data_IF_102907583766
#
_entry.id   IF_102907583766
#
_cell.length_a   1.000
_cell.length_b   1.000
_cell.length_c   1.000
_cell.angle_alpha   90.00
_cell.angle_beta   90.00
_cell.angle_gamma   90.00
#
_symmetry.space_group_name_H-M   'P 1'
#
loop_
_entity.id
_entity.type
_entity.pdbx_description
1 polymer ?
#
# COMPACT_ATOMS: atom_id res chain seq x y z
N UNK A 1 -23.60 1.19 39.17
CA UNK A 1 -24.16 1.95 37.55
C UNK A 1 -22.91 2.24 37.79
N UNK A 2 -21.77 1.81 36.40
CA UNK A 2 -20.99 1.75 35.54
C UNK A 2 -21.35 3.06 34.48
N UNK A 3 -21.20 4.43 34.73
CA UNK A 3 -21.54 5.45 33.51
C UNK A 3 -21.04 5.22 32.62
N UNK A 4 -21.75 4.77 31.56
CA UNK A 4 -21.41 4.49 29.89
C UNK A 4 -20.50 5.94 29.82
N UNK A 5 -18.63 5.96 29.69
CA UNK A 5 -18.04 7.20 29.51
C UNK A 5 -18.75 7.24 27.37
N UNK A 6 -18.60 8.35 27.28
CA UNK A 6 -19.24 8.60 26.06
C UNK A 6 -17.98 8.27 25.30
N UNK A 7 -18.10 7.23 23.83
CA UNK A 7 -16.84 7.43 23.45
C UNK A 7 -15.95 8.44 23.02
N UNK A 8 -14.95 8.36 22.81
CA UNK A 8 -13.72 9.65 22.18
C UNK A 8 -14.30 9.67 20.78
N UNK A 9 -14.52 11.09 20.60
CA UNK A 9 -15.22 11.62 19.28
C UNK A 9 -14.03 10.88 18.26
N UNK A 10 -12.43 10.78 18.64
CA UNK A 10 -11.51 9.77 17.50
C UNK A 10 -12.55 8.23 17.47
N UNK A 11 -12.58 7.98 18.55
CA UNK A 11 -13.13 6.20 18.74
C UNK A 11 -14.12 5.76 17.85
N UNK A 12 -15.00 7.00 17.06
CA UNK A 12 -16.14 6.83 16.66
C UNK A 12 -16.15 7.05 15.53
N UNK A 13 -14.79 7.44 14.80
CA UNK A 13 -13.95 7.54 13.29
C UNK A 13 -13.59 6.94 13.11
N UNK A 14 -13.95 6.91 11.48
CA UNK A 14 -13.01 5.73 10.51
C UNK A 14 -11.53 6.63 9.99
N UNK A 15 -11.03 6.88 10.47
CA UNK A 15 -10.04 7.55 9.78
C UNK A 15 -8.87 6.64 8.81
N UNK A 16 -8.98 5.51 9.13
CA UNK A 16 -7.86 4.72 7.94
C UNK A 16 -8.82 3.60 7.45
N UNK A 17 -8.57 3.31 6.69
CA UNK A 17 -8.94 1.79 5.33
C UNK A 17 -9.64 0.65 6.15
N UNK A 18 -9.01 0.50 7.37
CA UNK A 18 -9.28 -0.32 8.06
C UNK A 18 -10.02 -0.16 9.48
N UNK A 19 -10.51 0.97 9.71
CA UNK A 19 -10.94 1.98 10.87
C UNK A 19 -9.82 2.99 11.81
N UNK A 20 -8.92 1.87 12.12
CA UNK A 20 -7.53 2.41 12.97
C UNK A 20 -6.59 1.72 12.04
N UNK A 21 -5.20 2.74 12.60
CA UNK A 21 -4.03 2.16 12.10
C UNK A 21 -3.43 1.04 12.37
N UNK A 22 -4.43 0.44 13.06
CA UNK A 22 -3.58 -1.56 13.39
C UNK A 22 -4.41 -2.62 12.36
N UNK A 23 -5.59 -1.64 11.77
CA UNK A 23 -6.33 -2.36 10.73
C UNK A 23 -7.35 -3.45 11.20
N UNK A 24 -8.08 -2.74 13.02
CA UNK A 24 -8.76 -3.95 13.47
C UNK A 24 -10.19 -4.10 12.77
N UNK A 25 -10.69 -2.92 11.71
CA UNK A 25 -12.43 -3.24 11.43
C UNK A 25 -13.08 -2.75 12.56
N UNK A 26 -12.93 -2.45 13.51
CA UNK A 26 -13.49 -2.55 14.77
C UNK A 26 -14.32 -1.37 14.81
N UNK A 27 -15.95 -1.13 14.91
CA UNK A 27 -15.99 0.26 15.77
C UNK A 27 -16.87 -0.37 17.18
N UNK A 28 -16.07 1.11 17.77
CA UNK A 28 -16.98 0.94 19.16
C UNK A 28 -18.85 1.41 19.16
N UNK A 29 -18.82 1.70 18.39
CA UNK A 29 -20.08 2.18 18.40
C UNK A 29 -21.56 0.98 18.21
N UNK A 30 -22.64 1.01 19.35
CA UNK A 30 -23.80 0.21 19.56
C UNK A 30 -24.29 0.60 19.29
N UNK A 31 -25.44 1.86 18.28
CA UNK A 31 -26.56 2.50 18.17
C UNK A 31 -27.22 1.24 17.17
N UNK A 32 -26.76 0.51 16.25
CA UNK A 32 -27.01 -0.92 15.65
C UNK A 32 -26.50 -1.89 16.29
N UNK A 33 -28.19 -2.64 16.60
CA UNK A 33 -27.43 -3.78 17.47
C UNK A 33 -28.65 -4.80 16.97
N UNK A 34 -28.33 -6.19 17.26
CA UNK A 34 -29.41 -7.12 16.99
C UNK A 34 -31.13 -6.79 17.41
N UNK A 35 -31.74 -5.78 18.17
CA UNK A 35 -32.80 -5.71 18.64
C UNK A 35 -33.57 -4.22 17.03
N UNK A 36 -32.47 -3.80 16.91
CA UNK A 36 -32.73 -2.40 15.71
C UNK A 36 -32.07 -3.22 14.33
N UNK A 37 -31.13 -3.78 14.50
CA UNK A 37 -30.89 -4.04 12.77
C UNK A 37 -32.29 -4.51 11.43
N UNK A 38 -32.91 -5.23 11.67
CA UNK A 38 -34.01 -5.15 10.97
C UNK A 38 -35.13 -4.21 10.70
N UNK A 39 -34.25 -2.72 11.58
CA UNK A 39 -35.48 -1.82 11.25
C UNK A 39 -34.55 -0.50 10.74
N UNK A 40 -33.39 -0.98 10.40
CA UNK A 40 -32.24 -0.05 9.02
C UNK A 40 -33.24 -0.15 7.91
N UNK A 41 -33.16 1.58 7.25
CA UNK A 41 -33.49 2.08 5.96
C UNK A 41 -32.61 2.21 5.13
N UNK A 42 -32.29 2.61 4.12
CA UNK A 42 -31.55 2.86 2.92
C UNK A 42 -31.61 4.87 3.53
N UNK A 43 -30.99 5.36 3.78
CA UNK A 43 -31.02 6.70 3.88
C UNK A 43 -31.10 7.61 2.83
N UNK A 44 -29.54 7.49 1.87
CA UNK A 44 -29.43 7.97 0.62
C UNK A 44 -28.23 6.67 -0.30
N UNK A 45 -28.23 7.25 -1.55
CA UNK A 45 -27.72 6.06 -2.55
C UNK A 45 -27.13 7.41 -3.12
N UNK A 46 -25.68 7.08 -3.33
CA UNK A 46 -23.99 8.06 -4.18
C UNK A 46 -23.53 7.38 -5.28
N UNK A 47 -24.04 7.74 -6.33
CA UNK A 47 -24.22 7.38 -7.75
C UNK A 47 -22.46 7.71 -7.84
N UNK A 48 -21.36 6.84 -8.18
CA UNK A 48 -19.53 7.49 -8.07
C UNK A 48 -19.64 6.58 -10.52
N UNK A 49 -20.58 6.27 -10.66
CA UNK A 49 -20.79 5.67 -12.08
C UNK A 49 -20.85 6.95 -13.39
N UNK A 50 -20.48 8.01 -13.09
CA UNK A 50 -20.65 9.21 -14.23
C UNK A 50 -19.40 10.09 -13.91
N UNK A 51 -18.36 9.22 -12.80
CA UNK A 51 -16.52 9.83 -12.19
C UNK A 51 -15.93 9.30 -13.68
N UNK A 52 -16.37 9.24 -14.86
CA UNK A 52 -14.98 8.95 -16.25
C UNK A 52 -16.13 8.08 -17.31
N UNK A 53 -15.55 8.68 -18.70
CA UNK A 53 -16.28 8.33 -20.00
C UNK A 53 -17.13 6.75 -19.93
N UNK A 54 -16.59 5.95 -19.07
CA UNK A 54 -17.01 4.45 -19.29
C UNK A 54 -17.26 4.27 -17.87
N UNK A 55 -18.27 3.68 -17.11
CA UNK A 55 -18.67 3.30 -16.01
C UNK A 55 -17.61 2.32 -15.64
N UNK A 56 -17.20 3.02 -14.40
CA UNK A 56 -16.16 1.58 -13.52
C UNK A 56 -18.00 0.49 -12.93
N UNK A 57 -17.68 -0.65 -13.37
CA UNK A 57 -18.54 -1.60 -12.51
C UNK A 57 -17.53 -2.31 -11.68
N UNK A 58 -16.33 -1.87 -11.14
CA UNK A 58 -15.34 -2.50 -9.47
C UNK A 58 -15.25 -1.48 -9.17
N UNK A 59 -15.71 -1.71 -8.07
CA UNK A 59 -15.55 -0.63 -6.27
C UNK A 59 -14.74 -1.32 -5.33
N UNK A 60 -13.17 -1.03 -5.43
CA UNK A 60 -12.64 -1.35 -3.88
C UNK A 60 -12.36 -0.46 -2.90
N UNK A 61 -12.51 0.65 -3.24
CA UNK A 61 -12.77 1.89 -2.43
C UNK A 61 -13.64 1.71 -0.96
N UNK A 62 -12.69 1.60 0.47
CA UNK A 62 -13.15 1.91 1.76
C UNK A 62 -12.98 3.62 2.02
N UNK A 63 -14.50 3.97 2.91
CA UNK A 63 -14.74 5.25 2.68
C UNK A 63 -14.13 5.47 4.21
N UNK A 64 -13.45 6.84 4.42
CA UNK A 64 -13.03 7.13 5.16
C UNK A 64 -14.59 8.09 6.16
N UNK A 65 -14.49 7.87 7.56
CA UNK A 65 -15.28 9.51 7.99
C UNK A 65 -14.28 9.77 9.25
N UNK A 66 -14.05 10.71 8.88
CA UNK A 66 -13.44 12.27 9.45
C UNK A 66 -14.17 13.81 9.54
N UNK A 67 -14.11 13.75 10.83
CA UNK A 67 -14.30 15.44 11.14
C UNK A 67 -16.06 15.63 10.52
N UNK A 68 -16.64 14.98 11.07
CA UNK A 68 -17.93 14.89 10.01
C UNK A 68 -18.48 14.83 8.60
N UNK A 69 -17.35 14.38 7.84
CA UNK A 69 -17.26 13.97 6.21
C UNK A 69 -16.64 12.93 6.06
N UNK A 70 -17.59 12.16 4.92
CA UNK A 70 -17.04 11.23 4.18
C UNK A 70 -16.17 11.59 2.97
N UNK A 71 -14.97 10.59 2.84
CA UNK A 71 -14.21 10.28 1.82
C UNK A 71 -14.07 8.99 1.47
N UNK A 72 -13.73 9.27 0.01
CA UNK A 72 -13.56 7.86 -0.88
C UNK A 72 -13.10 8.57 -2.21
N UNK A 73 -13.11 7.26 -3.07
CA UNK A 73 -12.46 7.66 -4.37
C UNK A 73 -13.78 6.90 -5.66
N UNK A 74 -14.10 7.33 -6.63
CA UNK A 74 -14.55 6.90 -7.85
C UNK A 74 -14.05 7.14 -9.28
N UNK A 75 -14.07 6.62 -9.95
CA UNK A 75 -13.50 6.24 -11.28
C UNK A 75 -13.02 5.23 -11.82
N UNK A 76 -12.62 5.64 -12.95
CA UNK A 76 -10.58 5.11 -13.52
C UNK A 76 -9.92 6.46 -13.03
N UNK A 77 -9.94 7.53 -13.09
CA UNK A 77 -8.71 8.78 -12.57
C UNK A 77 -8.75 8.29 -10.82
N UNK A 78 -9.87 7.68 -10.34
CA UNK A 78 -9.80 7.83 -8.85
C UNK A 78 -10.14 8.94 -8.38
N UNK A 79 -10.97 9.83 -8.48
CA UNK A 79 -11.18 11.10 -8.06
C UNK A 79 -11.61 10.68 -6.63
N UNK A 80 -10.67 11.65 -6.19
CA UNK A 80 -11.23 11.91 -4.58
C UNK A 80 -12.21 13.22 -4.70
N UNK A 81 -13.37 12.15 -3.50
CA UNK A 81 -14.68 12.66 -3.64
C UNK A 81 -14.93 13.21 -1.44
N UNK A 82 -15.44 13.99 -1.49
CA UNK A 82 -16.19 14.33 0.47
C UNK A 82 -17.18 14.64 -0.13
N UNK A 83 -18.20 13.89 0.74
CA UNK A 83 -19.55 13.84 0.87
C UNK A 83 -19.80 14.77 2.56
N UNK A 84 -21.15 14.91 2.29
CA UNK A 84 -22.03 14.92 3.90
C UNK A 84 -22.36 13.32 3.89
N UNK A 85 -22.04 13.05 5.30
CA UNK A 85 -22.22 11.75 5.46
C UNK A 85 -23.79 11.72 6.08
N UNK A 86 -24.72 12.81 6.04
CA UNK A 86 -26.32 12.39 6.55
C UNK A 86 -27.12 12.43 5.23
N UNK A 87 -26.29 12.98 4.02
CA UNK A 87 -27.62 13.58 3.09
C UNK A 87 -27.05 13.03 1.68
N UNK A 88 -25.69 12.27 1.56
CA UNK A 88 -25.09 11.75 0.55
C UNK A 88 -24.53 12.97 -0.53
N UNK A 89 -24.74 14.75 -0.02
CA UNK A 89 -24.26 15.64 -0.86
C UNK A 89 -22.65 15.24 -1.24
N UNK A 90 -22.28 15.95 -2.25
CA UNK A 90 -21.00 15.81 -2.92
C UNK A 90 -20.45 17.13 -2.32
N UNK A 91 -19.27 17.64 -1.80
CA UNK A 91 -19.09 18.58 -1.28
C UNK A 91 -17.90 18.89 -1.73
N UNK A 92 -16.98 18.22 -2.25
CA UNK A 92 -16.07 18.67 -3.25
C UNK A 92 -15.55 17.31 -3.80
N UNK A 93 -14.43 17.54 -5.25
CA UNK A 93 -13.88 16.40 -5.82
C UNK A 93 -12.73 16.55 -6.36
N UNK A 94 -11.73 16.20 -6.24
CA UNK A 94 -10.11 16.44 -7.29
C UNK A 94 -9.83 14.88 -7.95
N UNK A 95 -9.52 15.61 -9.26
CA UNK A 95 -8.84 14.45 -10.00
C UNK A 95 -7.90 14.79 -10.64
N UNK A 96 -6.77 13.92 -10.60
CA UNK A 96 -5.13 14.32 -11.23
C UNK A 96 -5.48 15.19 -12.85
N UNK A 97 -4.61 15.88 -13.59
CA UNK A 97 -4.66 16.32 -14.48
C UNK A 97 -4.39 15.26 -14.97
N UNK A 98 -4.50 14.72 -17.00
CA UNK A 98 -4.08 13.91 -17.66
C UNK A 98 -2.84 13.24 -18.13
N UNK A 99 -2.27 12.75 -18.05
CA UNK A 99 -0.62 12.07 -18.46
C UNK A 99 -0.83 11.33 -19.43
N UNK A 100 0.29 11.00 -20.34
CA UNK A 100 0.67 10.00 -21.31
C UNK A 100 0.69 8.62 -20.19
N UNK A 101 1.58 8.65 -19.12
CA UNK A 101 1.74 7.52 -18.31
C UNK A 101 -0.21 7.29 -17.71
N UNK A 102 -0.56 7.93 -17.24
CA UNK A 102 -1.92 7.20 -16.66
C UNK A 102 -2.86 6.10 -17.96
N UNK A 103 -2.23 6.62 -18.96
CA UNK A 103 -3.26 6.11 -20.24
C UNK A 103 -2.71 4.81 -20.72
N UNK A 104 -1.00 4.76 -20.31
CA UNK A 104 -0.18 3.16 -20.39
C UNK A 104 -0.74 2.59 -19.11
N UNK A 105 -1.16 2.90 -18.10
CA UNK A 105 -1.54 2.54 -17.03
C UNK A 105 -2.36 1.16 -16.84
N UNK A 106 -2.20 0.37 -16.50
CA UNK A 106 -3.24 -0.49 -15.88
C UNK A 106 -4.27 -1.00 -14.69
N UNK A 107 -5.23 -1.39 -14.89
CA UNK A 107 -5.75 -1.21 -13.49
C UNK A 107 -6.01 -0.15 -12.78
N UNK A 108 -6.10 1.43 -13.45
CA UNK A 108 -6.41 2.43 -12.60
C UNK A 108 -7.31 2.56 -11.87
N UNK A 109 -8.68 1.97 -12.35
CA UNK A 109 -9.80 1.75 -11.28
C UNK A 109 -9.76 0.85 -10.07
N UNK A 110 -8.46 0.66 -10.14
CA UNK A 110 -8.13 -0.10 -8.65
C UNK A 110 -7.62 0.16 -7.45
N UNK A 111 -8.59 1.65 -7.16
CA UNK A 111 -7.90 2.50 -6.11
C UNK A 111 -9.13 1.47 -5.06
N UNK A 112 -8.58 1.72 -3.69
CA UNK A 112 -9.14 1.20 -2.52
C UNK A 112 -9.15 2.26 -1.33
N UNK A 113 -9.32 3.70 -2.04
CA UNK A 113 -9.43 4.53 -0.68
C UNK A 113 -8.47 5.84 -1.04
N UNK A 114 -8.37 6.68 -0.07
CA UNK A 114 -7.55 7.69 0.77
C UNK A 114 -6.64 7.79 1.94
N UNK A 115 -5.59 8.26 2.31
CA UNK A 115 -5.63 8.30 3.68
C UNK A 115 -5.92 9.86 3.80
N UNK A 116 -5.97 9.97 5.45
CA UNK A 116 -5.98 11.28 6.42
C UNK A 116 -5.39 11.35 7.52
N UNK A 117 -4.73 12.32 7.39
CA UNK A 117 -4.08 12.91 8.82
C UNK A 117 -4.33 14.21 9.14
N UNK A 118 -4.25 14.33 10.37
CA UNK A 118 -3.91 15.72 10.87
C UNK A 118 -2.28 16.42 11.05
N UNK A 119 -2.50 17.37 10.61
CA UNK A 119 -0.77 18.10 10.20
C UNK A 119 -1.16 19.38 11.20
N UNK A 120 -0.24 19.98 12.03
CA UNK A 120 -0.72 21.02 12.98
C UNK A 120 -2.09 21.63 13.39
N UNK A 121 -3.07 20.68 13.08
CA UNK A 121 -4.54 21.28 13.09
C UNK A 121 -4.98 21.42 12.49
N UNK A 122 -4.84 20.95 11.02
CA UNK A 122 -4.93 20.87 9.52
C UNK A 122 -5.36 19.82 8.99
N UNK A 123 -6.56 19.22 8.85
CA UNK A 123 -6.82 17.64 8.04
C UNK A 123 -6.48 18.10 6.86
N UNK A 124 -5.87 16.85 6.27
CA UNK A 124 -4.91 16.50 5.01
C UNK A 124 -5.25 14.95 4.38
N UNK A 125 -6.08 15.35 3.28
CA UNK A 125 -6.15 14.02 2.60
C UNK A 125 -5.23 13.57 1.45
N UNK A 126 -4.26 12.75 1.91
CA UNK A 126 -3.61 12.26 0.95
C UNK A 126 -3.46 10.90 -0.13
N UNK A 127 -3.43 10.80 -1.12
CA UNK A 127 -4.06 9.67 -2.40
C UNK A 127 -2.35 9.90 -3.52
N UNK A 128 -2.66 8.20 -3.61
CA UNK A 128 -1.29 7.87 -4.44
C UNK A 128 -2.70 7.73 -5.45
N UNK A 129 -1.99 8.42 -6.71
CA UNK A 129 -2.84 8.90 -7.81
C UNK A 129 -2.86 7.15 -8.99
N UNK A 130 -3.24 7.20 -9.82
CA UNK A 130 -2.90 6.02 -10.79
C UNK A 130 -2.29 5.83 -11.99
N UNK A 131 -1.37 7.00 -11.88
CA UNK A 131 -0.52 8.08 -12.62
C UNK A 131 1.11 7.77 -11.66
N UNK A 132 0.72 7.42 -10.20
CA UNK A 132 1.51 7.20 -9.38
C UNK A 132 2.40 8.67 -8.75
N UNK A 133 1.86 9.27 -8.82
CA UNK A 133 2.05 10.48 -8.11
C UNK A 133 1.11 10.24 -6.67
N UNK A 134 1.55 11.65 -6.06
CA UNK A 134 1.33 11.54 -4.22
C UNK A 134 0.79 13.25 -4.21
N UNK A 135 -0.60 13.15 -4.29
CA UNK A 135 -1.32 13.77 -3.37
C UNK A 135 -1.63 14.52 -2.40
N UNK A 136 -1.65 15.84 -1.71
CA UNK A 136 -1.56 16.51 -0.36
C UNK A 136 -2.72 17.07 -0.66
N UNK A 137 -4.07 17.07 -0.24
CA UNK A 137 -4.96 17.84 -0.65
C UNK A 137 -5.69 18.16 1.02
N UNK A 138 -6.32 19.86 0.85
CA UNK A 138 -6.90 20.10 2.11
C UNK A 138 -8.62 19.31 2.41
N UNK A 139 -8.63 18.73 3.69
CA UNK A 139 -9.65 17.66 3.68
C UNK A 139 -11.03 18.85 3.68
N UNK A 140 -10.89 19.91 3.65
CA UNK A 140 -12.15 20.86 3.68
C UNK A 140 -12.74 21.17 2.81
N UNK A 141 -11.54 21.59 1.75
CA UNK A 141 -11.84 21.99 0.19
C UNK A 141 -11.44 21.23 -0.95
N UNK A 142 -10.50 20.11 -0.53
CA UNK A 142 -9.94 19.18 -2.02
C UNK A 142 -9.11 20.33 -2.98
N UNK A 143 -8.72 21.41 -1.95
CA UNK A 143 -7.14 21.60 -2.54
C UNK A 143 -6.05 21.40 -2.52
N UNK A 144 -4.97 21.19 -3.52
CA UNK A 144 -3.70 20.96 -3.38
C UNK A 144 -2.93 21.80 -2.50
N UNK A 145 -2.90 21.30 -0.95
CA UNK A 145 -1.65 22.34 -0.36
C UNK A 145 -0.44 22.71 -0.67
N UNK A 146 -0.69 24.52 -0.53
CA UNK A 146 0.61 25.14 -0.84
C UNK A 146 1.90 25.16 -1.01
N UNK A 147 2.29 24.97 0.70
CA UNK A 147 3.63 24.47 0.96
C UNK A 147 3.71 23.31 0.94
N UNK A 148 3.43 22.53 0.34
CA UNK A 148 3.88 20.69 -0.02
C UNK A 148 4.02 20.27 -1.31
N UNK A 149 5.26 19.23 -0.84
CA UNK A 149 5.60 19.30 -2.34
C UNK A 149 6.44 19.56 -3.34
N UNK A 150 6.75 19.20 -4.36
CA UNK A 150 7.45 19.83 -5.47
C UNK A 150 6.97 19.92 -6.65
N UNK A 151 6.75 21.27 -7.54
CA UNK A 151 6.17 21.61 -8.64
C UNK A 151 6.47 20.77 -10.10
N UNK A 152 5.63 19.87 -10.62
CA UNK A 152 6.07 19.15 -11.40
C UNK A 152 5.79 19.30 -12.70
N UNK A 153 6.52 19.78 -13.50
CA UNK A 153 6.79 20.60 -14.75
C UNK A 153 5.81 19.59 -16.22
N UNK A 154 4.64 20.04 -16.01
CA UNK A 154 3.38 19.87 -16.82
C UNK A 154 2.78 21.02 -16.62
N UNK A 155 1.65 20.82 -18.10
CA UNK A 155 0.45 21.44 -17.94
C UNK A 155 -0.51 21.13 -17.05
N UNK A 156 -0.91 22.36 -16.41
CA UNK A 156 -2.51 22.07 -15.80
C UNK A 156 -2.43 21.32 -14.22
N UNK A 157 -1.03 20.70 -14.08
CA UNK A 157 -0.16 20.26 -12.80
C UNK A 157 -0.62 21.48 -11.81
N UNK A 158 -1.33 21.48 -10.76
CA UNK A 158 -0.32 22.02 -9.53
C UNK A 158 0.59 22.30 -9.18
N UNK A 159 1.00 23.50 -8.91
CA UNK A 159 2.25 23.97 -8.37
C UNK A 159 2.98 23.23 -7.31
N UNK A 160 1.79 23.28 -6.33
CA UNK A 160 2.36 21.99 -4.72
C UNK A 160 1.47 21.66 -4.88
N UNK A 161 1.34 20.77 -3.42
CA UNK A 161 0.42 19.99 -3.36
C UNK A 161 0.62 18.86 -4.09
N UNK A 162 1.70 18.39 -4.61
CA UNK A 162 2.35 17.21 -5.55
C UNK A 162 3.59 17.05 -5.03
N UNK A 163 3.66 15.51 -5.30
CA UNK A 163 4.97 14.99 -5.54
C UNK A 163 4.79 13.55 -6.91
N UNK A 164 6.03 14.11 -7.42
CA UNK A 164 6.34 13.01 -8.50
C UNK A 164 6.97 11.45 -7.51
N UNK A 165 6.69 10.35 -7.62
CA UNK A 165 7.23 9.31 -6.69
C UNK A 165 8.15 8.65 -7.78
N UNK A 166 8.16 8.70 -8.64
CA UNK A 166 8.87 7.85 -9.60
C UNK A 166 10.39 7.71 -9.90
N UNK A 167 10.85 9.59 -9.54
CA UNK A 167 12.24 9.64 -9.60
C UNK A 167 12.59 9.29 -8.45
N UNK A 168 12.08 9.00 -7.33
CA UNK A 168 12.48 8.88 -5.91
C UNK A 168 12.50 7.29 -6.20
N UNK A 169 11.96 6.70 -6.47
CA UNK A 169 11.54 5.37 -7.03
C UNK A 169 13.04 4.91 -7.37
N UNK A 170 13.06 5.66 -8.95
CA UNK A 170 14.01 4.81 -10.27
C UNK A 170 15.69 5.40 -9.67
N UNK A 171 15.98 6.38 -8.37
CA UNK A 171 17.27 6.79 -7.99
C UNK A 171 17.95 5.38 -7.63
N UNK A 172 19.13 5.24 -8.42
CA UNK A 172 19.92 3.67 -8.08
C UNK A 172 19.53 2.48 -8.65
N UNK A 173 18.69 2.37 -9.03
CA UNK A 173 18.12 1.72 -9.87
C UNK A 173 18.12 1.06 -11.11
N UNK A 174 19.38 0.29 -11.37
CA UNK A 174 20.65 0.07 -12.59
C UNK A 174 19.82 0.13 -13.87
N UNK A 175 18.91 -0.91 -14.11
CA UNK A 175 18.20 -0.59 -15.40
C UNK A 175 17.39 0.82 -16.02
N UNK A 176 17.40 2.11 -15.23
CA UNK A 176 17.01 2.93 -15.48
C UNK A 176 18.26 3.39 -15.34
N UNK A 177 19.54 3.72 -14.84
CA UNK A 177 20.52 4.55 -14.76
C UNK A 177 21.59 4.40 -16.45
N UNK A 178 20.95 3.41 -16.15
CA UNK A 178 21.98 2.77 -17.88
C UNK A 178 20.71 2.90 -19.20
N UNK A 179 19.72 3.13 -18.83
CA UNK A 179 18.75 3.71 -19.69
C UNK A 179 19.08 4.51 -20.86
N UNK A 180 19.41 4.48 -21.90
CA UNK A 180 19.68 5.19 -23.32
C UNK A 180 18.85 6.00 -23.98
N UNK A 181 16.82 5.25 -23.60
CA UNK A 181 16.09 6.46 -24.26
C UNK A 181 15.84 7.42 -24.28
N UNK A 182 16.46 8.30 -23.55
CA UNK A 182 16.69 9.55 -23.04
C UNK A 182 15.86 9.84 -22.02
N UNK A 183 16.33 11.44 -21.24
CA UNK A 183 16.07 11.86 -20.09
C UNK A 183 14.43 11.67 -19.41
N UNK A 184 14.44 11.28 -18.51
CA UNK A 184 13.24 10.98 -17.65
C UNK A 184 11.91 12.78 -18.09
N UNK A 185 10.96 11.59 -18.64
CA UNK A 185 9.38 12.96 -18.68
C UNK A 185 8.42 12.77 -17.94
N UNK A 186 8.07 13.43 -17.03
CA UNK A 186 6.90 13.29 -16.06
C UNK A 186 5.88 13.09 -17.26
N UNK A 187 5.41 13.31 -18.12
CA UNK A 187 4.16 12.86 -18.52
C UNK A 187 4.19 11.14 -19.20
N UNK A 188 5.29 10.75 -19.00
CA UNK A 188 5.76 9.45 -19.59
C UNK A 188 5.79 8.54 -19.16
N UNK A 189 6.51 9.47 -17.86
CA UNK A 189 7.27 8.13 -16.76
C UNK A 189 8.35 7.39 -17.43
N UNK A 190 7.94 5.62 -16.94
CA UNK A 190 9.33 4.64 -17.74
C UNK A 190 8.36 4.33 -18.70
N UNK A 191 9.84 3.67 -19.89
CA UNK A 191 9.09 2.84 -19.95
C UNK A 191 8.89 1.75 -20.23
N UNK A 192 7.50 1.03 -21.37
CA UNK A 192 7.27 -0.08 -21.15
C UNK A 192 7.75 -1.67 -20.70
N UNK A 193 9.10 -1.38 -21.38
CA UNK A 193 10.38 -2.22 -21.62
C UNK A 193 11.08 -2.25 -20.23
N UNK A 194 11.16 -1.40 -19.31
CA UNK A 194 11.07 -1.26 -17.55
C UNK A 194 10.41 -1.45 -16.79
N UNK A 195 9.19 -1.79 -17.31
CA UNK A 195 7.45 -2.25 -16.11
C UNK A 195 7.00 -1.16 -16.36
N UNK A 196 5.92 -1.50 -15.60
CA UNK A 196 4.63 -0.53 -15.10
C UNK A 196 4.18 -0.36 -13.52
N UNK A 197 4.27 0.77 -12.90
CA UNK A 197 3.76 1.13 -11.85
C UNK A 197 2.66 1.71 -11.52
N UNK A 198 2.11 1.56 -9.92
CA UNK A 198 1.01 2.45 -9.73
C UNK A 198 1.12 2.60 -8.45
N UNK A 199 -0.57 2.59 -7.57
CA UNK A 199 -0.46 2.49 -6.50
C UNK A 199 -2.26 1.85 -6.24
N UNK A 200 -2.85 1.04 -6.02
CA UNK A 200 -3.85 0.71 -5.54
C UNK A 200 -4.09 0.58 -4.51
N UNK A 201 -3.78 0.95 -2.80
CA UNK A 201 -4.01 0.65 -1.94
C UNK A 201 -3.64 2.42 -1.52
N UNK A 202 -3.99 3.11 -0.96
CA UNK A 202 -3.48 4.42 -0.10
C UNK A 202 -2.50 4.47 0.18
N UNK A 203 -1.95 5.24 1.14
CA UNK A 203 -0.53 5.27 1.50
C UNK A 203 -1.38 5.28 2.81
N UNK A 204 -0.28 4.76 3.85
CA UNK A 204 -0.60 4.78 5.48
C UNK A 204 0.28 6.35 6.01
N UNK A 205 -0.59 6.94 7.00
CA UNK A 205 0.12 7.77 7.77
C UNK A 205 0.23 7.47 8.74
N UNK A 206 1.51 7.72 9.41
CA UNK A 206 1.42 7.45 10.83
C UNK A 206 2.80 8.39 11.51
N UNK A 207 2.85 8.75 12.39
CA UNK A 207 4.16 9.88 13.21
C UNK A 207 4.87 10.66 12.26
N UNK A 208 4.01 11.34 11.24
CA UNK A 208 3.88 12.29 10.53
C UNK A 208 4.95 11.63 9.77
N UNK A 209 4.70 10.40 8.91
CA UNK A 209 5.40 9.82 8.13
C UNK A 209 4.24 9.58 7.10
N UNK A 210 4.15 10.40 5.69
CA UNK A 210 3.19 9.26 4.85
C UNK A 210 3.91 8.24 3.92
N UNK A 211 3.37 7.03 4.24
CA UNK A 211 4.48 5.96 3.95
C UNK A 211 3.29 5.26 2.36
N UNK A 212 4.28 5.33 1.12
CA UNK A 212 3.47 4.76 -0.02
C UNK A 212 4.08 3.72 -0.37
N UNK A 213 3.52 2.77 -0.30
CA UNK A 213 3.35 1.20 -0.98
C UNK A 213 2.37 1.42 -2.87
N UNK A 214 2.97 0.17 -3.45
CA UNK A 214 2.76 0.29 -4.78
C UNK A 214 1.89 -0.97 -5.35
N UNK A 215 2.09 -1.12 -6.83
CA UNK A 215 1.59 -2.15 -7.42
C UNK A 215 2.46 -2.02 -9.18
N UNK A 216 3.15 -3.10 -8.92
CA UNK A 216 3.61 -3.42 -10.49
C UNK A 216 2.44 -3.99 -11.48
N UNK A 217 3.14 -4.08 -12.67
CA UNK A 217 1.85 -4.54 -13.47
C UNK A 217 3.19 -5.99 -14.19
N UNK A 218 1.92 -7.13 -13.71
CA UNK A 218 3.15 -8.27 -14.49
C UNK A 218 2.82 -9.01 -14.95
N UNK A 219 3.40 -9.93 -15.47
CA UNK A 219 4.06 -11.25 -16.37
C UNK A 219 2.86 -11.37 -17.31
N UNK A 220 1.69 -10.53 -17.67
CA UNK A 220 0.67 -11.27 -18.62
C UNK A 220 1.25 -10.08 -20.05
N UNK A 221 1.48 -9.25 -19.75
CA UNK A 221 2.35 -8.66 -21.44
C UNK A 221 3.89 -8.51 -21.43
N UNK A 222 4.90 -8.89 -20.47
CA UNK A 222 5.80 -8.45 -20.39
C UNK A 222 6.60 -9.09 -21.38
N UNK A 223 7.45 -8.53 -21.79
CA UNK A 223 8.10 -8.63 -23.14
C UNK A 223 9.59 -8.91 -22.99
N UNK A 224 9.75 -8.54 -21.70
CA UNK A 224 11.22 -8.80 -20.89
C UNK A 224 11.51 -9.16 -19.72
N UNK A 225 12.49 -9.50 -19.01
CA UNK A 225 12.57 -10.23 -17.85
C UNK A 225 12.70 -8.45 -16.78
N UNK A 226 13.08 -7.42 -17.32
CA UNK A 226 13.44 -6.87 -16.06
C UNK A 226 12.03 -5.57 -16.20
N UNK A 227 12.27 -5.14 -14.60
CA UNK A 227 10.79 -5.15 -13.95
C UNK A 227 11.24 -3.53 -12.92
N UNK A 228 10.60 -2.44 -13.51
CA UNK A 228 10.73 -1.66 -11.88
C UNK A 228 10.61 -2.67 -10.20
N UNK A 229 11.27 -2.14 -9.52
CA UNK A 229 11.07 -2.84 -8.37
C UNK A 229 9.94 -2.28 -7.52
N UNK A 230 9.56 -2.83 -6.56
CA UNK A 230 7.73 -1.88 -5.65
C UNK A 230 8.83 -1.52 -4.54
N UNK A 231 9.89 -0.58 -4.80
CA UNK A 231 10.12 -0.04 -3.34
C UNK A 231 9.16 0.73 -2.52
N UNK A 232 9.54 0.54 -1.06
CA UNK A 232 8.61 1.33 0.21
C UNK A 232 9.02 2.98 -0.18
N UNK A 233 8.48 4.03 0.01
CA UNK A 233 8.66 5.38 -0.08
C UNK A 233 8.49 6.16 1.21
N UNK A 234 8.94 6.64 2.09
CA UNK A 234 8.15 7.43 3.13
C UNK A 234 8.69 8.77 2.68
N UNK A 235 7.35 9.77 3.23
CA UNK A 235 7.23 11.36 2.92
C UNK A 235 7.19 11.86 4.01
N UNK A 236 7.52 13.06 4.32
CA UNK A 236 7.31 13.94 5.52
C UNK A 236 6.07 14.78 5.26
N UNK A 237 5.04 14.85 6.12
CA UNK A 237 3.41 15.12 6.14
C UNK A 237 3.17 16.85 5.87
N UNK A 238 4.58 17.36 6.61
CA UNK A 238 4.47 18.52 6.15
C UNK A 238 4.95 19.52 5.02
N UNK A 239 6.13 18.79 4.40
CA UNK A 239 6.63 18.96 3.46
C UNK A 239 6.59 18.20 2.10
N UNK A 240 6.02 16.66 2.41
CA UNK A 240 6.53 16.36 0.90
C UNK A 240 7.85 15.68 0.53
N UNK A 241 8.63 16.38 1.49
CA UNK A 241 10.00 16.09 1.39
C UNK A 241 10.39 14.20 1.57
N UNK A 242 10.86 13.40 0.42
CA UNK A 242 11.41 12.03 0.81
C UNK A 242 12.16 12.14 2.27
N UNK A 243 12.00 11.03 2.94
CA UNK A 243 12.91 10.85 4.11
C UNK A 243 13.40 9.39 3.51
N UNK A 244 12.64 8.68 2.89
CA UNK A 244 13.75 7.10 2.99
C UNK A 244 12.71 6.46 2.00
N UNK A 245 13.73 5.15 1.82
CA UNK A 245 13.41 4.41 0.33
C UNK A 245 13.74 3.64 1.02
N UNK A 246 12.90 2.36 0.87
CA UNK A 246 13.55 0.69 1.19
C UNK A 246 13.05 0.04 0.42
N UNK A 247 14.60 -0.49 0.04
CA UNK A 247 14.72 -1.66 -1.11
C UNK A 247 14.39 -2.84 -0.53
N UNK A 248 12.96 -2.79 -1.47
CA UNK A 248 12.46 -4.39 -1.49
C UNK A 248 12.89 -5.77 -2.26
N UNK A 249 13.83 -5.30 -2.85
CA UNK A 249 14.62 -6.34 -3.23
C UNK A 249 16.30 -5.82 -2.92
N UNK A 250 16.75 -6.33 -1.79
CA UNK A 250 18.02 -6.12 -1.33
C UNK A 250 19.31 -5.66 -2.52
N UNK A 251 19.59 -4.48 -2.33
CA UNK A 251 21.11 -4.13 -3.09
C UNK A 251 22.48 -4.72 -2.46
N UNK A 252 23.77 -4.78 -3.27
CA UNK A 252 25.06 -5.81 -2.67
C UNK A 252 25.07 -4.48 -1.09
N UNK A 253 25.32 -5.64 -0.03
CA UNK A 253 25.60 -4.97 1.23
C UNK A 253 24.62 -4.94 2.25
N UNK A 254 23.52 -4.93 1.84
CA UNK A 254 21.83 -5.15 2.70
C UNK A 254 21.55 -6.06 3.15
N UNK A 255 20.87 -6.26 4.08
CA UNK A 255 20.24 -7.66 4.46
C UNK A 255 19.50 -8.27 3.60
N UNK A 256 19.70 -9.51 3.06
CA UNK A 256 19.07 -10.50 2.49
C UNK A 256 19.20 -10.56 0.88
N UNK A 257 20.88 -9.68 0.24
CA UNK A 257 20.84 -9.72 -0.85
C UNK A 257 21.39 -11.00 -1.22
N UNK A 258 22.12 -11.53 -0.45
CA UNK A 258 22.72 -13.26 -0.39
C UNK A 258 21.58 -13.81 -0.85
N UNK A 259 19.95 -13.53 -1.07
CA UNK A 259 19.29 -14.63 -1.40
C UNK A 259 18.69 -14.45 -2.57
N UNK A 260 19.16 -13.67 -3.08
CA UNK A 260 19.33 -12.87 -5.23
C UNK A 260 20.28 -13.82 -6.16
N UNK A 261 20.24 -15.09 -6.28
CA UNK A 261 21.42 -15.90 -7.22
C UNK A 261 21.45 -15.23 -8.27
N UNK A 262 22.88 -15.22 -9.07
CA UNK A 262 22.93 -15.04 -10.42
C UNK A 262 22.72 -13.91 -10.48
N UNK A 263 23.01 -13.26 -9.79
CA UNK A 263 22.79 -11.25 -10.26
C UNK A 263 21.12 -11.16 -10.64
N UNK A 264 20.06 -11.92 -10.26
CA UNK A 264 18.98 -11.95 -10.53
C UNK A 264 18.63 -10.55 -9.78
N UNK A 265 18.64 -10.13 -8.71
CA UNK A 265 18.47 -8.57 -8.08
C UNK A 265 18.49 -7.41 -9.07
N UNK A 266 19.59 -7.32 -9.95
CA UNK A 266 19.93 -6.11 -10.80
C UNK A 266 18.67 -5.92 -12.01
N UNK A 267 18.04 -7.24 -12.51
CA UNK A 267 16.53 -7.37 -13.61
C UNK A 267 15.43 -7.35 -12.61
N UNK A 268 15.63 -8.45 -11.95
CA UNK A 268 14.10 -8.79 -10.80
C UNK A 268 13.48 -7.68 -10.40
N UNK A 269 11.89 -7.25 -10.66
CA UNK A 269 11.22 -6.08 -9.93
C UNK A 269 10.33 -6.48 -9.00
N UNK A 270 9.06 -5.71 -9.68
CA UNK A 270 8.14 -5.54 -8.67
C UNK A 270 8.33 -6.28 -7.05
N UNK A 271 7.86 -7.40 -5.98
CA UNK A 271 7.87 -7.31 -4.45
C UNK A 271 7.31 -6.18 -4.47
N UNK A 272 6.08 -5.48 -4.44
CA UNK A 272 5.05 -4.17 -4.31
C UNK A 272 4.52 -4.90 -3.19
N UNK A 273 3.64 -3.63 -2.42
CA UNK A 273 2.94 -3.72 -1.32
C UNK A 273 1.75 -3.15 -2.30
N UNK A 274 1.11 -4.02 -2.95
CA UNK A 274 -0.38 -3.44 -3.39
C UNK A 274 -1.64 -3.84 -2.06
N UNK A 275 -1.31 -5.00 -1.08
CA UNK A 275 -2.17 -4.60 -0.58
C UNK A 275 -2.19 -3.39 0.54
N UNK A 276 -3.35 -3.16 1.22
CA UNK A 276 -2.56 -2.04 2.57
C UNK A 276 -1.94 -2.40 3.57
N UNK A 277 -1.46 -1.17 3.99
CA UNK A 277 -0.41 -1.34 5.00
C UNK A 277 -1.20 -1.34 6.42
N UNK A 278 -0.72 -1.51 7.97
CA UNK A 278 -1.13 -0.94 8.69
C UNK A 278 -0.24 -1.08 9.68
N UNK A 279 0.27 -0.47 11.00
CA UNK A 279 0.75 0.08 11.75
C UNK A 279 0.71 0.19 13.37
N UNK A 280 1.90 0.74 13.92
CA UNK A 280 1.91 0.88 15.72
C UNK A 280 2.46 1.95 15.98
N UNK A 281 1.64 3.02 16.23
CA UNK A 281 1.95 4.67 16.05
C UNK A 281 2.62 4.70 17.30
N UNK A 282 2.26 3.83 18.71
CA UNK A 282 2.90 3.57 20.35
C UNK A 282 4.31 3.54 20.06
N UNK A 283 4.77 2.33 18.80
CA UNK A 283 6.11 1.35 18.74
C UNK A 283 6.66 2.44 17.75
N UNK A 284 6.20 3.22 16.55
CA UNK A 284 6.59 3.54 15.69
C UNK A 284 7.18 3.02 14.18
N UNK A 285 6.32 1.93 14.54
CA UNK A 285 6.66 0.54 13.05
C UNK A 285 4.91 0.51 12.26
N UNK A 286 5.83 0.40 10.83
CA UNK A 286 4.59 0.42 9.99
C UNK A 286 4.90 -1.35 9.09
N UNK A 287 4.07 -2.11 9.10
CA UNK A 287 3.98 -3.21 8.17
C UNK A 287 3.46 -3.37 7.16
N UNK A 288 4.22 -4.34 6.30
CA UNK A 288 4.31 -4.46 5.13
C UNK A 288 3.58 -5.65 4.49
N UNK A 289 2.51 -6.17 4.14
CA UNK A 289 2.66 -7.80 3.23
C UNK A 289 3.05 -6.72 1.94
N UNK A 290 4.29 -7.81 1.17
CA UNK A 290 4.67 -8.12 0.00
C UNK A 290 4.31 -8.85 -1.25
N UNK A 291 4.18 -8.82 -2.44
CA UNK A 291 4.28 -10.08 -3.30
C UNK A 291 5.11 -10.87 -3.47
N UNK A 292 5.19 -11.66 -4.66
CA UNK A 292 6.31 -11.94 -5.04
C UNK A 292 6.93 -11.85 -6.13
N UNK A 293 8.29 -11.63 -6.39
CA UNK A 293 8.75 -11.36 -7.70
C UNK A 293 8.57 -11.23 -8.74
N UNK A 294 8.78 -10.38 -10.08
CA UNK A 294 8.35 -11.05 -11.32
C UNK A 294 9.55 -11.97 -11.47
N UNK A 295 9.09 -13.10 -12.59
CA UNK A 295 7.88 -13.14 -13.48
C UNK A 295 6.74 -14.15 -12.22
N UNK A 296 5.82 -14.05 -12.06
CA UNK A 296 4.62 -14.44 -10.77
C UNK A 296 4.80 -16.03 -10.69
N UNK A 297 4.74 -16.57 -12.12
CA UNK A 297 4.56 -18.09 -12.28
C UNK A 297 5.88 -19.02 -12.93
N UNK A 298 6.96 -18.52 -12.62
CA UNK A 298 7.73 -18.89 -13.50
C UNK A 298 9.33 -18.16 -12.49
N UNK A 299 10.13 -19.23 -11.50
CA UNK A 299 11.23 -18.46 -10.78
C UNK A 299 12.80 -18.59 -11.92
N UNK A 300 13.09 -19.37 -12.82
CA UNK A 300 13.95 -19.38 -13.58
C UNK A 300 14.65 -18.23 -13.77
N UNK A 301 14.38 -17.31 -14.02
CA UNK A 301 15.20 -16.49 -14.23
C UNK A 301 15.53 -15.45 -12.83
N UNK A 302 15.49 -15.79 -11.73
CA UNK A 302 15.26 -15.35 -10.25
C UNK A 302 15.68 -16.02 -9.18
N UNK A 303 16.89 -16.54 -9.29
CA UNK A 303 17.28 -17.80 -8.66
C UNK A 303 17.57 -17.79 -7.18
N UNK A 304 17.26 -18.68 -6.15
CA UNK A 304 17.66 -18.09 -4.96
C UNK A 304 15.98 -17.71 -4.09
N UNK A 305 16.01 -17.82 -3.20
CA UNK A 305 14.74 -17.72 -1.96
C UNK A 305 13.97 -15.92 -2.38
N UNK A 306 14.58 -14.64 -2.56
CA UNK A 306 14.37 -14.07 -3.02
C UNK A 306 13.89 -12.79 -2.21
N UNK A 307 14.73 -12.39 -1.06
CA UNK A 307 14.13 -11.67 -0.01
C UNK A 307 13.48 -10.42 -0.87
N UNK A 308 12.99 -9.41 -0.30
CA UNK A 308 11.45 -9.45 0.97
C UNK A 308 10.20 -9.87 -0.17
N UNK A 309 10.34 -11.11 -1.48
CA UNK A 309 9.29 -11.05 -1.88
C UNK A 309 8.04 -11.92 -0.94
N UNK A 310 6.88 -12.15 -1.39
CA UNK A 310 5.87 -12.82 -0.13
C UNK A 310 6.32 -12.74 0.87
N UNK A 311 6.40 -11.28 1.61
CA UNK A 311 6.85 -11.00 3.14
C UNK A 311 6.18 -10.64 4.00
N UNK A 312 6.07 -10.58 5.28
CA UNK A 312 5.27 -9.08 6.20
C UNK A 312 6.48 -8.59 6.52
N UNK A 313 7.04 -7.87 6.42
CA UNK A 313 7.89 -6.30 6.96
C UNK A 313 7.69 -5.33 8.17
N UNK A 314 8.73 -5.54 8.92
CA UNK A 314 8.44 -4.15 10.19
C UNK A 314 9.09 -3.58 9.75
N UNK A 315 8.94 -1.30 9.62
CA UNK A 315 9.78 -1.02 9.42
C UNK A 315 9.57 -0.19 10.56
N UNK A 316 10.62 0.65 11.26
CA UNK A 316 10.47 2.24 11.59
C UNK A 316 10.44 3.08 10.87
N UNK A 317 9.19 3.71 11.11
CA UNK A 317 8.50 4.79 10.22
C UNK A 317 9.20 5.93 9.94
N UNK A 318 10.10 6.10 10.99
CA UNK A 318 11.11 7.48 11.07
C UNK A 318 12.31 7.50 9.93
N UNK A 319 12.88 5.96 9.98
CA UNK A 319 14.10 5.61 9.15
C UNK A 319 13.78 5.01 7.96
N UNK A 320 12.91 3.98 7.65
CA UNK A 320 12.35 2.60 7.00
C UNK A 320 13.52 2.28 7.33
N UNK A 321 13.81 1.55 8.71
CA UNK A 321 14.69 0.76 8.61
C UNK A 321 13.91 -0.44 8.88
N UNK A 322 14.57 -1.49 8.63
CA UNK A 322 14.40 -2.89 8.93
C UNK A 322 14.17 -3.35 9.97
N UNK A 323 13.17 -3.31 11.24
CA UNK A 323 13.22 -4.22 12.86
C UNK A 323 12.73 -5.66 12.51
N UNK A 324 12.27 -5.99 12.05
CA UNK A 324 11.88 -7.79 11.43
C UNK A 324 11.20 -7.97 10.25
N UNK A 325 11.35 -8.98 9.43
CA UNK A 325 10.61 -9.48 8.81
C UNK A 325 10.05 -11.01 9.46
N UNK A 326 9.08 -11.21 7.93
CA UNK A 326 8.72 -13.00 8.01
C UNK A 326 8.11 -13.61 6.51
N UNK A 327 9.08 -14.36 5.55
CA UNK A 327 8.64 -14.32 4.03
C UNK A 327 8.01 -15.72 4.73
N UNK A 328 6.80 -15.28 3.68
CA UNK A 328 5.31 -16.21 3.92
C UNK A 328 5.58 -17.51 2.78
N UNK A 329 5.92 -17.25 1.86
CA UNK A 329 6.48 -17.80 1.03
C UNK A 329 7.97 -17.71 0.18
N UNK A 330 9.08 -18.79 0.81
CA UNK A 330 10.14 -18.93 -0.27
C UNK A 330 10.37 -19.10 -1.32
N UNK A 331 10.38 -18.24 -2.38
CA UNK A 331 11.11 -18.45 -4.02
C UNK A 331 9.72 -18.86 -4.62
N UNK A 332 8.53 -17.77 -4.34
CA UNK A 332 7.11 -17.85 -4.76
C UNK A 332 6.87 -18.00 -6.14
N UNK A 333 6.59 -19.25 -7.05
CA UNK A 333 5.79 -19.07 -8.08
C UNK A 333 4.88 -19.42 -8.37
N UNK A 334 4.00 -19.65 -7.12
CA UNK A 334 2.23 -19.65 -7.30
C UNK A 334 1.30 -18.47 -6.93
N UNK A 335 2.15 -17.18 -6.85
CA UNK A 335 1.25 -15.83 -6.77
C UNK A 335 0.78 -15.71 -5.31
N UNK A 336 1.64 -16.08 -4.35
CA UNK A 336 0.56 -16.20 -3.01
C UNK A 336 0.74 -15.06 -2.45
N UNK A 337 0.86 -13.75 -3.26
CA UNK A 337 0.86 -12.62 -2.29
C UNK A 337 0.06 -12.73 -1.07
N UNK A 338 0.51 -11.83 -0.07
CA UNK A 338 -0.28 -11.19 1.01
C UNK A 338 -0.98 -10.60 0.90
N UNK A 339 -2.52 -11.03 0.79
CA UNK A 339 -3.47 -10.09 -0.12
C UNK A 339 -4.45 -8.86 1.08
N UNK A 340 -3.71 -8.78 2.73
CA UNK A 340 -4.65 -8.08 3.57
C UNK A 340 -3.37 -7.37 4.13
N UNK A 341 -4.02 -6.34 4.54
CA UNK A 341 -3.27 -5.63 5.61
C UNK A 341 -2.70 -6.55 6.63
N UNK A 342 -1.51 -6.22 7.17
CA UNK A 342 -1.57 -7.10 8.94
C UNK A 342 -2.97 -6.61 10.03
N UNK A 343 -2.93 -7.61 10.83
CA UNK A 343 -3.95 -6.61 11.40
C UNK A 343 -3.57 -6.66 13.48
N UNK A 344 -3.00 -5.79 13.81
CA UNK A 344 -1.96 -5.25 15.40
C UNK A 344 -3.45 -5.56 16.38
N UNK A 345 -2.88 -6.48 17.15
CA UNK A 345 -3.86 -6.61 18.50
C UNK A 345 -3.00 -6.37 19.54
N UNK A 346 -3.59 -6.75 20.93
CA UNK A 346 -3.29 -6.68 21.73
C UNK A 346 -4.07 -7.57 22.65
N UNK A 347 -3.65 -8.49 22.87
CA UNK A 347 -4.58 -10.06 23.25
C UNK A 347 -3.85 -10.85 24.45
N UNK A 348 -4.67 -11.82 25.06
CA UNK A 348 -4.26 -12.45 26.26
C UNK A 348 -3.48 -13.71 25.62
N UNK A 349 -2.29 -14.29 25.72
CA UNK A 349 -2.00 -15.47 24.63
C UNK A 349 -1.24 -16.50 26.38
N UNK A 350 -1.74 -17.51 27.10
CA UNK A 350 -1.31 -18.50 27.93
C UNK A 350 -1.48 -17.37 28.87
N UNK A 351 -2.42 -16.75 29.51
CA UNK A 351 -2.29 -15.49 31.04
C UNK A 351 -1.65 -13.96 30.66
N UNK A 352 -0.62 -14.97 29.57
CA UNK A 352 0.23 -13.26 29.22
C UNK A 352 -0.22 -11.91 28.26
N UNK A 353 -0.25 -10.65 28.63
CA UNK A 353 -0.30 -9.89 27.60
C UNK A 353 0.58 -9.86 26.15
N UNK A 354 0.01 -9.84 25.34
CA UNK A 354 0.77 -10.12 23.89
C UNK A 354 0.77 -9.15 22.94
N UNK A 355 1.40 -8.48 22.56
CA UNK A 355 0.89 -7.59 21.70
C UNK A 355 1.48 -8.53 20.17
N UNK A 356 0.34 -8.94 19.68
CA UNK A 356 0.46 -9.32 18.36
C UNK A 356 -0.16 -8.86 16.68
N UNK A 357 0.82 -9.71 15.93
CA UNK A 357 0.24 -9.04 14.56
C UNK A 357 0.23 -10.77 13.55
N UNK A 358 -0.86 -10.13 12.85
CA UNK A 358 -1.72 -11.47 12.11
C UNK A 358 -1.52 -11.27 10.56
N UNK A 359 -0.89 -11.91 10.23
CA UNK A 359 -1.09 -11.69 8.56
C UNK A 359 -1.62 -13.12 8.12
N UNK A 360 -2.83 -12.98 7.05
CA UNK A 360 -3.41 -13.61 6.34
C UNK A 360 -3.18 -13.95 5.04
N UNK A 361 -2.91 -14.98 4.33
CA UNK A 361 -2.39 -15.50 3.15
C UNK A 361 -3.45 -16.25 2.08
N UNK A 362 -2.95 -16.06 1.04
CA UNK A 362 -4.05 -17.09 -0.25
C UNK A 362 -3.42 -18.42 0.55
N UNK A 363 -2.79 -18.88 0.80
CA UNK A 363 -2.21 -20.11 1.19
C UNK A 363 -3.69 -20.64 1.99
N UNK A 364 -4.40 -19.46 2.60
CA UNK A 364 -5.21 -20.15 3.84
C UNK A 364 -4.99 -20.10 5.37
N UNK A 365 -3.67 -19.58 5.59
CA UNK A 365 -2.84 -19.35 6.81
C UNK A 365 -3.43 -17.60 7.48
N UNK A 366 -2.99 -17.94 8.74
CA UNK A 366 -2.97 -16.82 9.57
C UNK A 366 -1.73 -17.03 10.14
N UNK A 367 -0.47 -16.17 9.64
CA UNK A 367 0.72 -16.37 10.63
C UNK A 367 0.84 -15.13 11.47
N UNK A 368 0.72 -15.50 12.60
CA UNK A 368 0.79 -14.48 13.89
C UNK A 368 2.09 -14.39 14.85
N UNK A 369 2.86 -13.19 14.62
CA UNK A 369 3.69 -13.19 15.23
C UNK A 369 3.81 -11.57 16.54
N UNK A 370 4.80 -11.81 17.20
CA UNK A 370 4.76 -10.82 18.16
C UNK A 370 5.23 -9.78 17.05
N UNK A 371 4.10 -8.49 17.65
CA UNK A 371 3.99 -7.09 16.56
C UNK A 371 5.88 -6.20 16.83
N UNK A 372 6.59 -6.79 17.64
CA UNK A 372 7.88 -6.07 18.15
C UNK A 372 9.18 -6.65 17.54
N UNK A 373 8.84 -7.83 17.41
CA UNK A 373 10.16 -8.86 17.34
C UNK A 373 10.30 -9.65 16.05
N UNK A 374 8.91 -9.78 15.76
CA UNK A 374 8.29 -10.16 14.37
C UNK A 374 8.59 -12.12 14.68
N UNK A 375 8.83 -12.73 16.51
CA UNK A 375 8.70 -14.05 16.72
C UNK A 375 7.46 -14.66 16.48
N UNK A 376 7.48 -16.15 16.03
CA UNK A 376 5.94 -16.61 15.76
C UNK A 376 5.62 -16.50 16.86
N UNK A 377 4.22 -16.44 17.13
CA UNK A 377 3.65 -16.84 18.63
C UNK A 377 3.13 -18.01 19.05
N UNK A 378 2.65 -19.50 17.29
CA UNK A 378 2.86 -20.70 17.87
C UNK A 378 3.49 -20.75 16.61
N UNK A 379 4.48 -22.11 16.91
CA UNK A 379 5.69 -22.68 15.65
C UNK A 379 5.00 -22.52 14.61
N UNK A 380 6.00 -22.12 13.70
CA UNK A 380 5.82 -22.48 12.14
C UNK A 380 7.35 -23.27 11.96
N UNK A 381 6.32 -24.51 11.19
CA UNK A 381 8.10 -25.34 10.66
C UNK A 381 7.74 -25.05 9.25
N UNK A 382 9.25 -25.36 8.78
CA UNK A 382 9.91 -25.67 7.74
C UNK A 382 9.87 -26.67 7.63
N UNK A 383 8.90 -27.29 6.41
CA UNK A 383 8.66 -28.65 5.75
C UNK A 383 8.86 -28.81 3.89
N UNK A 384 9.73 -29.61 4.14
CA UNK A 384 9.92 -30.22 2.90
C UNK A 384 8.96 -30.18 1.52
N UNK A 385 9.41 -29.41 0.59
CA UNK A 385 8.77 -29.46 -1.02
C UNK A 385 9.33 -29.74 -1.96
N UNK A 386 7.76 -30.56 -3.19
CA UNK A 386 8.43 -31.06 -4.01
C UNK A 386 9.23 -30.02 -4.94
N UNK A 387 10.04 -30.86 -5.74
CA UNK A 387 11.29 -29.77 -6.80
C UNK A 387 9.85 -29.68 -7.71
N UNK A 388 10.18 -28.99 -8.48
CA UNK A 388 10.01 -28.02 -9.99
C UNK A 388 9.79 -29.53 -10.95
N UNK A 389 9.20 -29.67 -11.36
CA UNK A 389 9.33 -30.16 -12.64
C UNK A 389 9.89 -29.55 -14.11
N UNK A 390 9.48 -27.98 -13.55
CA UNK A 390 9.88 -27.06 -15.32
C UNK A 390 11.55 -27.04 -15.73
N UNK A 391 11.63 -27.12 -16.52
CA UNK A 391 13.36 -27.11 -16.76
C UNK A 391 13.71 -25.58 -16.65
N UNK A 392 15.05 -25.64 -16.06
CA UNK A 392 15.24 -24.29 -15.47
C UNK A 392 14.93 -23.66 -14.47
N UNK A 393 13.67 -24.90 -13.90
CA UNK A 393 13.11 -23.75 -12.53
C UNK A 393 13.65 -24.41 -11.54
N UNK A 394 14.07 -24.08 -10.12
CA UNK A 394 14.70 -24.48 -8.74
C UNK A 394 13.83 -23.75 -7.87
N UNK A 395 12.98 -24.78 -7.11
CA UNK A 395 12.55 -24.00 -5.66
C UNK A 395 13.00 -24.05 -4.56
N UNK A 396 12.78 -23.14 -3.71
CA UNK A 396 13.38 -23.88 -2.56
C UNK A 396 13.01 -24.99 -1.79
N UNK A 397 13.67 -25.51 -1.39
CA UNK A 397 13.43 -27.20 -0.99
C UNK A 397 12.64 -27.14 0.19
N UNK A 398 12.28 -26.06 1.46
CA UNK A 398 11.34 -26.04 2.28
C UNK A 398 10.27 -25.18 2.05
N UNK A 399 9.06 -24.98 2.88
CA UNK A 399 8.38 -23.41 2.88
C UNK A 399 6.99 -23.67 4.45
N UNK A 400 7.29 -22.40 4.93
CA UNK A 400 6.65 -22.48 6.29
C UNK A 400 5.44 -22.35 6.27
N UNK A 401 5.12 -23.59 7.48
CA UNK A 401 3.40 -24.12 7.59
C UNK A 401 3.42 -24.13 8.88
#
# INVERSE_FOLDING_TARGET
>A
RLSAQEPDAAATEWRYIGGDAAHTRYSPLSQINADNFENLEVAWIWRGDNYGPNPLAVSRSTPLYVDGMLYTVAGERRTVVALDPATGETLWTFREPHTTRFDRGMRNGYGKGVAFSDVDGRGVIYISSPAFFLYALDAKTGLPLEDWGTPVPLPDFPQTGVVDLLPDLLRGWEPWESWDGGPYDPDFGIPRELGHITSSSPPIVVNGVVVVGNSAEQGYHQTRIEMVPGDILGYDTRTGANKWKFHVIPRPGEFGHETWENDAWQRTGDVSSWAPMSADPERGLVYIPTNPPTIDFFGGFRPGDGLFGTSVIALDVQTGERVWHFQTVHHDIWNFDNPTAPIALDVVVDGQPTPILVQTTKQGWAYTFNRETGEPIWPIVERPVPASEVPGESLSPTQPF
#
